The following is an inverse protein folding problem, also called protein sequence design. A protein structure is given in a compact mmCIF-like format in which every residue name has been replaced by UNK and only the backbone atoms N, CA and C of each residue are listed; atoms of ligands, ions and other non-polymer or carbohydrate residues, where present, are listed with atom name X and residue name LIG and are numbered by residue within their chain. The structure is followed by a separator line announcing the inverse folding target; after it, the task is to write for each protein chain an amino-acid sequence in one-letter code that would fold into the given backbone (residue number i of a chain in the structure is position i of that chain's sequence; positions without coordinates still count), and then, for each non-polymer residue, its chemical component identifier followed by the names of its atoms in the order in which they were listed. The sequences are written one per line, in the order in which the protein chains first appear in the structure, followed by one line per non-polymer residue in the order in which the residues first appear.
data_IF_084087059225
#
_entry.id   IF_084087059225
#
_cell.length_a   1.000
_cell.length_b   1.000
_cell.length_c   1.000
_cell.angle_alpha   90.00
_cell.angle_beta   90.00
_cell.angle_gamma   90.00
#
_symmetry.space_group_name_H-M   'P 1'
#
loop_
_entity.id
_entity.type
_entity.pdbx_description
1 polymer ?
#
# COMPACT_ATOMS: atom_id res chain seq x y z
N UNK A 1 -14.07 43.80 -33.64
CA UNK A 1 -14.22 42.63 -33.87
C UNK A 1 -13.10 41.36 -33.38
N UNK A 2 -11.93 41.90 -32.98
CA UNK A 2 -10.18 41.37 -33.43
C UNK A 2 -10.69 40.77 -31.86
N UNK A 3 -10.94 41.40 -30.58
CA UNK A 3 -11.32 40.77 -29.45
C UNK A 3 -11.78 39.13 -29.05
N UNK A 4 -12.84 39.38 -29.74
CA UNK A 4 -13.39 38.07 -29.13
C UNK A 4 -13.10 36.86 -29.61
N UNK A 5 -12.32 36.70 -30.60
CA UNK A 5 -11.28 35.51 -31.56
C UNK A 5 -10.17 34.99 -29.81
N UNK A 6 -9.39 35.94 -29.46
CA UNK A 6 -8.61 35.59 -28.43
C UNK A 6 -9.28 35.15 -27.47
N UNK A 7 -10.44 35.70 -26.76
CA UNK A 7 -11.18 35.48 -25.82
C UNK A 7 -11.57 33.98 -26.07
N UNK A 8 -12.29 33.60 -27.01
CA UNK A 8 -12.58 32.19 -27.50
C UNK A 8 -11.79 31.23 -27.48
N UNK A 9 -10.63 31.76 -27.49
CA UNK A 9 -9.08 30.78 -28.24
C UNK A 9 -8.55 30.52 -26.22
N UNK A 10 -8.60 31.41 -25.46
CA UNK A 10 -8.24 31.14 -24.27
C UNK A 10 -9.67 30.25 -22.87
N UNK A 11 -10.49 30.54 -24.07
CA UNK A 11 -11.65 29.89 -23.19
C UNK A 11 -11.62 28.01 -23.61
N UNK A 12 -10.92 28.02 -24.81
CA UNK A 12 -10.87 26.36 -25.27
C UNK A 12 -9.87 25.91 -24.93
N UNK A 13 -8.47 26.74 -24.37
CA UNK A 13 -7.32 26.18 -23.64
C UNK A 13 -7.66 25.47 -22.58
N UNK A 14 -8.69 26.68 -21.71
CA UNK A 14 -9.05 26.55 -20.13
C UNK A 14 -9.66 25.10 -20.33
N UNK A 15 -10.91 24.82 -21.03
CA UNK A 15 -11.48 24.02 -20.94
C UNK A 15 -10.65 22.57 -21.25
N UNK A 16 -9.63 22.53 -22.58
CA UNK A 16 -9.11 21.43 -22.92
C UNK A 16 -7.83 21.18 -21.32
N UNK A 17 -7.55 22.41 -20.67
CA UNK A 17 -6.46 21.67 -19.44
C UNK A 17 -7.54 21.57 -18.56
N UNK A 18 -8.96 21.30 -18.46
CA UNK A 18 -9.52 20.63 -17.12
C UNK A 18 -9.81 19.34 -17.50
N UNK A 19 -9.88 18.42 -18.75
CA UNK A 19 -9.96 17.35 -19.28
C UNK A 19 -8.78 16.52 -18.76
N UNK A 20 -8.12 16.80 -18.60
CA UNK A 20 -6.59 16.25 -18.38
C UNK A 20 -6.54 15.62 -16.72
N UNK A 21 -7.84 15.96 -15.67
CA UNK A 21 -7.32 15.27 -14.12
C UNK A 21 -7.97 14.18 -13.31
N UNK A 22 -8.27 13.11 -14.64
CA UNK A 22 -9.64 12.46 -14.03
C UNK A 22 -9.37 10.79 -14.12
N UNK A 23 -7.59 10.49 -14.39
CA UNK A 23 -7.56 9.46 -14.37
C UNK A 23 -6.17 9.20 -13.22
N UNK A 24 -6.83 9.19 -11.50
CA UNK A 24 -6.36 8.46 -11.05
C UNK A 24 -6.97 6.94 -10.87
N UNK A 25 -6.61 6.36 -11.68
CA UNK A 25 -7.45 5.07 -11.68
C UNK A 25 -6.69 3.89 -10.64
N UNK A 26 -7.44 4.04 -9.32
CA UNK A 26 -7.37 3.10 -8.42
C UNK A 26 -6.66 1.74 -8.99
N UNK A 27 -5.84 1.22 -8.92
CA UNK A 27 -4.90 0.09 -9.69
C UNK A 27 -5.64 -1.17 -9.10
N UNK A 28 -5.81 -0.92 -7.75
CA UNK A 28 -6.38 -2.04 -7.18
C UNK A 28 -7.93 -2.78 -7.08
N UNK A 29 -8.64 -2.33 -7.86
CA UNK A 29 -9.70 -2.79 -8.54
C UNK A 29 -9.97 -3.82 -10.29
N UNK A 30 -8.79 -3.36 -10.69
CA UNK A 30 -9.22 -4.28 -12.14
C UNK A 30 -8.15 -5.09 -12.50
N UNK A 31 -7.13 -5.72 -11.73
CA UNK A 31 -6.08 -6.59 -11.97
C UNK A 31 -6.93 -8.38 -11.49
N UNK A 32 -7.25 -8.79 -12.59
CA UNK A 32 -8.46 -10.39 -12.32
C UNK A 32 -7.11 -11.62 -12.69
N UNK A 33 -7.22 -12.26 -12.14
CA UNK A 33 -6.37 -13.41 -11.52
C UNK A 33 -7.37 -14.81 -12.03
N UNK A 34 -6.71 -15.53 -12.63
CA UNK A 34 -6.42 -17.24 -13.12
C UNK A 34 -5.71 -18.17 -12.22
N UNK A 35 -6.71 -18.80 -10.95
CA UNK A 35 -5.62 -19.27 -10.20
C UNK A 35 -6.31 -20.38 -9.93
N UNK A 36 -6.08 -21.82 -10.61
CA UNK A 36 -6.59 -23.16 -10.15
C UNK A 36 -6.24 -23.99 -9.58
N UNK A 37 -6.21 -24.17 -8.42
CA UNK A 37 -5.40 -25.60 -7.43
C UNK A 37 -6.03 -26.02 -6.41
N UNK A 38 -5.92 -27.40 -6.21
CA UNK A 38 -6.08 -27.97 -5.21
C UNK A 38 -4.99 -27.91 -4.35
N UNK A 39 -3.80 -27.70 -3.91
CA UNK A 39 -2.52 -28.00 -3.30
C UNK A 39 -1.51 -27.13 -3.35
N UNK A 40 -1.60 -25.76 -3.61
CA UNK A 40 -0.40 -24.99 -3.31
C UNK A 40 -0.28 -24.67 -2.25
N UNK A 41 0.62 -24.25 -1.86
CA UNK A 41 1.19 -23.51 -0.23
C UNK A 41 0.53 -21.55 -0.32
N UNK A 42 0.30 -21.22 0.26
CA UNK A 42 -0.18 -20.00 0.74
C UNK A 42 0.82 -19.03 0.11
N UNK A 43 2.44 -19.50 0.24
CA UNK A 43 3.44 -18.63 0.23
C UNK A 43 3.35 -18.83 -1.34
N UNK A 44 2.87 -19.82 -2.44
CA UNK A 44 3.15 -20.33 -3.77
C UNK A 44 1.93 -19.09 -3.88
N UNK A 45 0.41 -19.19 -3.64
CA UNK A 45 -0.37 -18.25 -4.45
C UNK A 45 0.05 -16.75 -3.72
N UNK A 46 0.94 -16.46 -3.29
CA UNK A 46 1.22 -14.76 -2.86
C UNK A 46 2.15 -14.60 -4.16
N UNK A 47 3.35 -15.69 -4.25
CA UNK A 47 4.62 -15.94 -5.34
C UNK A 47 3.45 -15.15 -6.65
N UNK A 48 3.00 -15.93 -7.11
CA UNK A 48 1.85 -16.19 -8.28
C UNK A 48 1.11 -15.05 -8.69
N UNK A 49 0.48 -13.86 -7.35
CA UNK A 49 -0.15 -12.79 -7.48
C UNK A 49 1.41 -12.04 -7.82
N UNK A 50 1.97 -12.13 -7.03
CA UNK A 50 3.35 -10.61 -6.73
C UNK A 50 3.60 -10.84 -8.75
N UNK A 51 3.83 -11.98 -8.96
CA UNK A 51 4.67 -12.29 -10.59
C UNK A 51 3.60 -11.34 -11.32
N UNK A 52 2.05 -11.98 -11.42
CA UNK A 52 1.28 -11.40 -12.29
C UNK A 52 0.65 -9.93 -12.16
N UNK A 53 0.63 -9.35 -11.36
CA UNK A 53 1.15 -7.75 -10.92
C UNK A 53 1.98 -7.52 -9.82
N UNK A 54 1.86 -5.81 -9.82
CA UNK A 54 2.09 -4.99 -8.75
C UNK A 54 1.57 -4.94 -7.19
N UNK A 55 1.21 -6.12 -7.49
CA UNK A 55 0.97 -6.53 -5.94
C UNK A 55 2.25 -6.93 -5.13
N UNK A 56 2.27 -6.43 -3.13
CA UNK A 56 3.50 -7.01 -2.72
C UNK A 56 2.70 -7.43 -1.10
N UNK A 57 3.05 -8.17 -1.33
CA UNK A 57 2.14 -9.07 0.44
C UNK A 57 3.68 -8.39 1.61
N UNK A 58 2.63 -8.13 2.78
CA UNK A 58 3.18 -7.25 3.73
C UNK A 58 2.54 -8.39 5.23
N UNK A 59 3.71 -9.09 5.53
CA UNK A 59 3.49 -9.81 6.68
C UNK A 59 4.02 -9.92 8.01
N UNK A 60 3.79 -10.45 9.07
CA UNK A 60 4.68 -10.80 10.06
C UNK A 60 5.25 -12.35 10.32
N UNK A 61 6.14 -12.69 10.45
CA UNK A 61 6.35 -14.40 10.31
C UNK A 61 5.17 -15.35 11.29
N UNK A 62 4.61 -14.49 11.74
CA UNK A 62 3.62 -15.71 13.04
C UNK A 62 2.01 -14.92 12.35
N UNK A 63 1.91 -14.10 11.62
CA UNK A 63 0.62 -13.65 11.60
C UNK A 63 0.03 -14.95 10.05
N UNK A 64 0.67 -15.24 9.15
CA UNK A 64 0.29 -16.42 8.22
C UNK A 64 1.27 -17.42 8.10
N UNK A 65 0.55 -18.64 7.90
CA UNK A 65 1.29 -19.69 7.80
C UNK A 65 1.08 -19.88 6.24
N UNK A 66 2.69 -19.68 6.00
CA UNK A 66 2.75 -19.82 4.29
C UNK A 66 3.20 -20.81 3.71
N UNK A 67 3.07 -22.00 4.97
CA UNK A 67 3.71 -23.98 4.21
C UNK A 67 2.25 -24.21 4.50
N UNK A 68 1.10 -23.63 4.71
CA UNK A 68 -0.51 -24.19 4.76
C UNK A 68 -0.75 -24.19 3.33
N UNK A 69 -1.30 -26.03 3.06
CA UNK A 69 -2.11 -26.04 1.84
C UNK A 69 -3.32 -25.69 1.39
N UNK A 70 -3.57 -24.82 0.33
CA UNK A 70 -4.88 -24.22 0.16
C UNK A 70 -5.54 -24.41 -1.57
N UNK A 71 -6.79 -24.77 -1.50
CA UNK A 71 -7.39 -24.81 -2.99
C UNK A 71 -7.91 -23.49 -3.08
N UNK A 72 -7.39 -23.09 -4.23
CA UNK A 72 -7.97 -21.24 -5.05
C UNK A 72 -8.54 -21.74 -6.11
N UNK A 73 -9.95 -21.43 -6.38
CA UNK A 73 -10.99 -21.37 -7.34
C UNK A 73 -11.14 -20.26 -8.13
N UNK A 74 -10.09 -19.66 -8.70
CA UNK A 74 -10.30 -18.56 -9.18
C UNK A 74 -10.38 -18.45 -10.95
N UNK A 75 -10.94 -17.68 -11.51
CA UNK A 75 -11.37 -17.72 -13.53
C UNK A 75 -11.57 -16.22 -13.16
N UNK A 76 -10.99 -15.18 -13.24
CA UNK A 76 -10.81 -14.01 -14.06
C UNK A 76 -11.53 -13.28 -12.60
N UNK A 77 -11.17 -13.54 -11.63
CA UNK A 77 -11.34 -13.25 -9.88
C UNK A 77 -10.16 -12.27 -9.35
N UNK A 78 -10.92 -11.18 -8.65
CA UNK A 78 -10.54 -10.10 -7.81
C UNK A 78 -9.05 -10.74 -6.86
N UNK A 79 -7.91 -10.32 -6.61
CA UNK A 79 -7.09 -10.50 -5.57
C UNK A 79 -7.92 -10.78 -4.01
N UNK A 80 -8.86 -9.92 -3.50
CA UNK A 80 -9.83 -9.82 -2.63
C UNK A 80 -10.38 -11.42 -2.58
N UNK A 81 -10.74 -11.76 -3.70
CA UNK A 81 -11.89 -12.82 -3.50
C UNK A 81 -11.10 -14.24 -3.42
N UNK A 82 -9.45 -14.22 -3.67
CA UNK A 82 -8.06 -15.33 -3.73
C UNK A 82 -8.05 -14.95 -2.03
N UNK A 83 -7.61 -13.93 -1.52
CA UNK A 83 -7.41 -13.91 -0.59
C UNK A 83 -8.69 -14.54 0.52
N UNK A 84 -10.12 -14.38 0.44
CA UNK A 84 -11.25 -14.51 0.96
C UNK A 84 -11.20 -16.03 0.79
N UNK A 85 -10.94 -16.76 -0.27
CA UNK A 85 -10.64 -18.54 -0.15
C UNK A 85 -9.36 -18.74 0.98
N UNK A 86 -8.38 -18.24 0.93
CA UNK A 86 -7.08 -18.60 1.37
C UNK A 86 -7.24 -18.27 2.92
N UNK A 87 -8.04 -17.28 3.21
CA UNK A 87 -7.86 -17.20 4.79
C UNK A 87 -9.57 -17.30 5.51
N UNK A 88 -10.35 -18.15 4.63
CA UNK A 88 -11.59 -18.59 4.92
C UNK A 88 -11.61 -19.76 6.29
N UNK A 89 -12.02 -19.49 7.32
CA UNK A 89 -11.95 -20.47 8.71
C UNK A 89 -10.53 -20.25 9.13
N UNK A 90 -10.00 -18.79 9.03
CA UNK A 90 -8.61 -18.88 10.14
C UNK A 90 -9.03 -17.45 10.54
N UNK A 91 -7.87 -16.82 11.44
CA UNK A 91 -7.78 -16.05 12.56
C UNK A 91 -7.10 -15.02 11.31
N UNK A 92 -6.84 -14.61 10.69
CA UNK A 92 -5.64 -13.98 9.53
C UNK A 92 -6.80 -13.03 8.59
N UNK A 93 -6.66 -11.90 8.76
CA UNK A 93 -6.96 -10.76 8.40
C UNK A 93 -6.28 -10.47 7.24
N UNK A 94 -6.76 -9.23 6.25
CA UNK A 94 -6.08 -8.70 5.58
C UNK A 94 -6.08 -8.08 5.06
N UNK A 95 -5.51 -6.72 4.81
CA UNK A 95 -5.90 -4.64 4.13
C UNK A 95 -5.73 -4.91 2.68
N UNK A 96 -6.10 -4.54 1.88
CA UNK A 96 -6.01 -3.66 0.43
C UNK A 96 -5.66 -2.64 0.46
N UNK A 97 -4.50 -1.85 0.32
CA UNK A 97 -3.59 -0.22 0.17
C UNK A 97 -3.12 -0.13 -0.52
N UNK A 98 -4.03 0.06 -2.47
CA UNK A 98 -3.27 0.32 -3.55
C UNK A 98 -2.50 -0.94 -3.99
N UNK A 99 -1.29 -1.16 -4.09
CA UNK A 99 -1.20 -2.17 -4.41
C UNK A 99 -0.24 -2.97 -3.12
N UNK A 100 -0.09 -2.48 -2.16
CA UNK A 100 0.18 -3.63 -1.17
C UNK A 100 -1.25 -3.99 -0.67
N UNK A 101 -0.40 -5.13 0.17
CA UNK A 101 -1.37 -6.34 0.72
C UNK A 101 -0.77 -6.57 2.25
N UNK A 102 -1.83 -6.08 3.08
CA UNK A 102 -1.35 -5.97 4.80
C UNK A 102 -2.09 -7.26 5.26
N UNK A 103 -1.28 -8.31 5.51
CA UNK A 103 -1.78 -9.34 6.43
C UNK A 103 -1.06 -9.39 7.59
N UNK A 104 -2.35 -9.55 8.91
CA UNK A 104 -2.58 -9.63 10.40
C UNK A 104 -3.65 -10.59 11.19
N UNK A 105 -2.90 -11.12 11.81
CA UNK A 105 -4.05 -11.57 13.29
C UNK A 105 -5.20 -10.85 13.95
N UNK A 106 -4.40 -9.08 13.55
CA UNK A 106 -5.31 -8.26 14.06
C UNK A 106 -6.12 -7.54 13.31
N UNK A 107 -7.55 -7.71 13.60
CA UNK A 107 -8.65 -7.50 12.67
C UNK A 107 -8.57 -5.44 12.81
N UNK A 108 -7.84 -5.07 13.96
CA UNK A 108 -7.72 -3.84 14.01
C UNK A 108 -6.11 -3.27 13.49
N UNK A 109 -5.64 -3.75 12.68
CA UNK A 109 -4.45 -4.11 11.84
C UNK A 109 -4.71 -3.11 10.38
N UNK A 110 -6.01 -2.39 10.81
CA UNK A 110 -6.37 -1.79 9.28
C UNK A 110 -5.22 -1.22 9.20
N UNK A 111 -4.80 -0.05 7.90
CA UNK A 111 -3.90 0.23 7.36
C UNK A 111 -4.05 1.45 8.44
N UNK A 112 -3.02 1.32 9.47
CA UNK A 112 -2.41 2.75 9.69
C UNK A 112 -1.65 2.47 9.01
N UNK A 113 -2.21 4.11 8.10
CA UNK A 113 -1.37 4.56 7.42
C UNK A 113 -0.12 4.71 7.73
N UNK A 114 1.29 4.02 6.66
CA UNK A 114 2.70 4.31 7.36
C UNK A 114 3.23 5.64 7.03
N UNK A 115 2.52 6.58 7.41
CA UNK A 115 2.47 7.56 8.51
C UNK A 115 3.31 6.70 9.33
N UNK A 116 4.61 6.95 9.04
CA UNK A 116 5.79 6.62 10.22
C UNK A 116 5.33 8.13 11.18
N UNK A 117 4.44 7.13 12.25
CA UNK A 117 4.42 7.80 13.39
C UNK A 117 6.04 8.41 14.06
N UNK A 118 6.10 9.72 13.51
CA UNK A 118 7.62 9.89 14.01
C UNK A 118 7.69 9.79 15.42
N UNK A 119 8.36 8.69 15.60
CA UNK A 119 8.50 8.48 17.25
C UNK A 119 8.97 10.03 17.61
N UNK A 120 8.05 11.15 18.02
CA UNK A 120 8.61 12.07 18.94
C UNK A 120 9.84 11.64 20.18
N UNK A 121 10.90 11.62 19.97
CA UNK A 121 11.80 11.32 21.08
C UNK A 121 12.23 13.22 21.47
N UNK A 122 11.91 13.26 23.10
CA UNK A 122 12.18 14.47 23.49
C UNK A 122 13.12 14.44 24.59
N UNK A 123 14.09 14.80 24.36
CA UNK A 123 15.40 15.09 25.24
C UNK A 123 16.43 16.16 25.57
N UNK A 124 16.77 16.53 26.44
CA UNK A 124 17.64 17.46 26.61
C UNK A 124 19.02 17.05 26.28
N UNK A 125 19.79 17.56 25.66
CA UNK A 125 21.28 17.69 25.04
C UNK A 125 21.84 18.49 26.27
N UNK A 126 23.15 17.93 26.85
CA UNK A 126 23.89 18.38 28.12
C UNK A 126 25.65 18.59 27.52
N UNK A 127 25.87 19.77 28.01
CA UNK A 127 27.56 19.52 27.81
C UNK A 127 27.93 18.43 28.63
N UNK A 128 29.88 18.62 28.86
CA UNK A 128 30.37 17.49 29.73
C UNK A 128 29.95 18.60 32.01
N UNK A 129 29.49 19.13 31.36
CA UNK A 129 29.22 19.93 32.63
C UNK A 129 27.94 20.21 33.46
N UNK A 130 26.97 19.36 32.35
CA UNK A 130 25.67 19.40 32.93
C UNK A 130 24.55 20.48 32.30
N UNK A 131 25.13 21.43 31.65
CA UNK A 131 24.42 22.47 31.22
C UNK A 131 23.66 22.07 29.93
N UNK A 132 22.35 22.78 29.91
CA UNK A 132 22.04 23.17 27.93
C UNK A 132 22.40 23.33 27.37
N UNK A 133 23.09 22.38 25.80
CA UNK A 133 23.02 23.26 24.99
C UNK A 133 22.27 23.17 24.35
N UNK A 134 22.19 25.15 23.70
CA UNK A 134 21.35 25.41 22.85
C UNK A 134 22.06 25.42 21.63
N UNK A 135 20.64 25.47 20.45
CA UNK A 135 20.81 24.37 19.27
C UNK A 135 22.04 23.49 18.82
N UNK A 136 21.97 22.34 19.38
CA UNK A 136 22.82 21.35 19.04
C UNK A 136 21.80 20.74 17.98
N UNK A 137 21.94 20.19 17.27
CA UNK A 137 21.18 19.56 15.91
C UNK A 137 21.77 18.08 16.24
N UNK A 138 20.78 17.04 16.38
CA UNK A 138 20.10 15.98 16.70
C UNK A 138 20.51 15.22 15.18
N UNK A 139 20.82 14.31 14.71
CA UNK A 139 20.90 13.46 13.86
C UNK A 139 20.40 12.19 14.04
N UNK A 140 19.72 11.57 13.29
CA UNK A 140 19.33 10.48 13.46
C UNK A 140 20.42 9.34 12.43
N UNK A 141 20.89 8.50 13.70
CA UNK A 141 22.13 7.53 12.59
C UNK A 141 21.74 6.41 12.08
N UNK A 142 21.74 6.86 10.58
CA UNK A 142 21.26 5.04 9.55
C UNK A 142 20.00 5.61 8.69
N UNK A 143 19.67 6.76 9.09
CA UNK A 143 18.53 7.45 7.86
C UNK A 143 19.37 8.86 6.76
N UNK A 144 19.99 7.61 5.71
CA UNK A 144 20.13 8.96 4.55
C UNK A 144 18.79 9.52 3.95
N UNK A 145 18.57 10.34 3.81
CA UNK A 145 17.37 11.38 3.56
C UNK A 145 18.35 11.42 1.58
#
# INVERSE_FOLDING_TARGET
MKNNTRFSICLLFLWMSMSFCLAAETYSQETFFTIESNNLTVKEVFNKIEKESEYIFFYLDNSVDLNRKVSVKARKEQVSKILDQIFEGTDTHYYISDRQIIISKDEKAAPVSLQQKGQTITGIVKDATGEPVIGANIVEKGTTD
#
